data_IF_204568511844
#
_entry.id   IF_204568511844
#
_cell.length_a   1.000
_cell.length_b   1.000
_cell.length_c   1.000
_cell.angle_alpha   90.00
_cell.angle_beta   90.00
_cell.angle_gamma   90.00
#
_symmetry.space_group_name_H-M   'P 1'
#
loop_
_entity.id
_entity.type
_entity.pdbx_description
1 polymer ?
#
# COMPACT_ATOMS: atom_id res chain seq x y z
N UNK A 1 21.23 -15.45 15.44
CA UNK A 1 21.63 -13.92 15.49
C UNK A 1 23.09 -13.76 14.82
N UNK A 2 23.66 -12.54 13.82
CA UNK A 2 25.14 -12.09 12.95
C UNK A 2 25.10 -10.91 13.18
N UNK A 3 26.12 -10.09 13.23
CA UNK A 3 26.43 -8.91 13.15
C UNK A 3 27.01 -8.55 11.88
N UNK A 4 26.08 -7.72 11.03
CA UNK A 4 26.39 -7.22 9.66
C UNK A 4 27.24 -5.90 9.74
N UNK A 5 28.20 -5.84 9.28
CA UNK A 5 29.14 -4.43 8.30
C UNK A 5 28.28 -3.46 8.23
N UNK A 6 27.24 -3.33 7.15
CA UNK A 6 26.46 -2.19 6.69
C UNK A 6 25.30 -3.10 6.04
N UNK A 7 24.70 -2.00 5.42
CA UNK A 7 23.14 -2.65 4.99
C UNK A 7 23.33 -3.61 3.47
N UNK A 8 24.04 -3.00 2.65
CA UNK A 8 24.16 -3.62 1.43
C UNK A 8 24.85 -5.43 1.93
N UNK A 9 25.60 -5.33 2.94
CA UNK A 9 25.36 -6.72 3.43
C UNK A 9 24.28 -7.53 3.57
N UNK A 10 23.34 -7.08 4.08
CA UNK A 10 21.68 -7.44 4.63
C UNK A 10 20.88 -7.53 3.15
N UNK A 11 21.00 -6.96 2.39
CA UNK A 11 20.48 -6.62 1.05
C UNK A 11 20.87 -8.17 0.49
N UNK A 12 21.88 -8.31 0.04
CA UNK A 12 22.76 -9.23 -0.73
C UNK A 12 23.01 -10.87 0.13
N UNK A 13 22.63 -10.68 1.48
CA UNK A 13 22.03 -11.84 2.24
C UNK A 13 20.63 -12.30 1.55
N UNK A 14 19.84 -11.37 1.96
CA UNK A 14 18.21 -11.49 1.67
C UNK A 14 17.90 -12.14 -0.21
N UNK A 15 18.64 -11.68 -0.64
CA UNK A 15 18.87 -11.56 -1.82
C UNK A 15 18.98 -12.59 -2.59
N UNK A 16 20.24 -13.67 -1.63
CA UNK A 16 20.78 -14.66 -1.56
C UNK A 16 19.21 -15.95 -1.29
N UNK A 17 18.80 -15.67 -0.26
CA UNK A 17 18.10 -16.25 0.40
C UNK A 17 16.53 -16.19 -0.75
N UNK A 18 16.39 -15.45 -1.61
CA UNK A 18 15.65 -15.14 -2.28
C UNK A 18 15.69 -16.14 -3.40
N UNK A 19 16.83 -16.26 -4.22
CA UNK A 19 17.38 -17.26 -5.11
C UNK A 19 17.89 -18.15 -4.86
N UNK A 20 17.45 -19.33 -3.80
CA UNK A 20 18.63 -20.51 -3.50
C UNK A 20 18.10 -21.75 -3.94
N UNK A 21 18.85 -22.29 -4.18
CA UNK A 21 18.02 -23.71 -5.10
C UNK A 21 17.58 -24.37 -4.41
N UNK A 22 17.75 -24.55 -3.55
CA UNK A 22 16.57 -25.68 -2.14
C UNK A 22 15.37 -24.60 -2.21
N UNK A 23 15.03 -23.58 -2.27
CA UNK A 23 13.47 -22.91 -2.30
C UNK A 23 13.82 -21.67 -1.41
N UNK A 24 13.38 -20.29 -2.51
CA UNK A 24 13.22 -19.41 -1.42
C UNK A 24 12.42 -19.67 0.06
N UNK A 25 13.18 -18.79 0.88
CA UNK A 25 13.24 -18.73 2.20
C UNK A 25 12.59 -17.35 3.02
N UNK A 26 12.44 -16.59 2.04
CA UNK A 26 12.04 -14.90 1.97
C UNK A 26 11.32 -14.44 0.84
N UNK A 27 10.87 -13.37 0.80
CA UNK A 27 9.86 -12.94 -0.10
C UNK A 27 10.07 -11.39 -0.04
N UNK A 28 10.79 -10.17 -0.84
CA UNK A 28 10.34 -8.98 -0.94
C UNK A 28 9.12 -8.87 -1.44
N UNK A 29 9.08 -7.81 -0.43
CA UNK A 29 7.26 -7.11 0.04
C UNK A 29 7.11 -6.20 -1.72
N UNK A 30 6.21 -5.50 -1.91
CA UNK A 30 6.29 -4.37 -2.65
C UNK A 30 6.18 -2.99 -1.39
N UNK A 31 7.13 -2.07 -2.42
CA UNK A 31 7.64 -0.90 -1.19
C UNK A 31 6.50 -0.29 -0.73
N UNK A 32 6.55 0.30 0.40
CA UNK A 32 5.41 1.24 1.10
C UNK A 32 5.80 2.90 0.47
N UNK A 33 3.87 3.33 -0.08
CA UNK A 33 4.55 4.49 -0.04
C UNK A 33 5.49 5.59 0.57
N UNK A 34 6.26 6.23 0.22
CA UNK A 34 7.40 7.54 0.60
C UNK A 34 8.73 6.44 1.36
N UNK A 35 8.35 4.94 1.61
CA UNK A 35 9.63 4.30 1.72
C UNK A 35 10.39 4.28 1.07
N UNK A 36 11.80 4.13 1.60
CA UNK A 36 13.31 4.17 0.36
C UNK A 36 13.44 2.81 0.77
N UNK A 37 13.07 1.81 1.75
CA UNK A 37 13.67 0.52 1.67
C UNK A 37 12.37 -0.54 1.11
N UNK A 38 12.67 -1.94 0.87
CA UNK A 38 11.28 -2.80 0.96
C UNK A 38 11.60 -3.42 2.18
N UNK A 39 10.05 -4.39 2.51
CA UNK A 39 10.44 -5.08 3.52
C UNK A 39 10.69 -6.48 2.87
N UNK A 40 10.91 -7.44 3.96
CA UNK A 40 11.13 -9.36 3.70
C UNK A 40 10.03 -9.83 4.56
N UNK A 41 9.35 -10.92 3.83
CA UNK A 41 8.40 -11.79 5.04
C UNK A 41 9.47 -13.45 4.25
N UNK A 42 9.34 -13.96 5.89
CA UNK A 42 9.85 -15.73 5.81
C UNK A 42 8.72 -16.34 5.26
N UNK A 43 9.30 -17.38 4.46
CA UNK A 43 8.42 -18.49 3.66
C UNK A 43 7.96 -19.60 4.26
N UNK A 44 8.45 -19.69 5.70
CA UNK A 44 8.66 -21.22 6.84
C UNK A 44 6.82 -20.99 6.95
N UNK A 45 5.99 -20.24 6.88
CA UNK A 45 4.72 -20.36 7.51
C UNK A 45 4.12 -21.73 6.49
N UNK A 46 3.39 -22.42 7.00
CA UNK A 46 2.49 -23.89 6.67
C UNK A 46 1.12 -23.54 6.15
N UNK A 47 0.46 -22.49 6.78
CA UNK A 47 -0.70 -21.17 6.55
C UNK A 47 -0.63 -20.58 5.40
N UNK A 48 -0.60 -21.08 4.28
CA UNK A 48 -0.51 -20.19 2.58
C UNK A 48 -1.63 -19.44 2.99
N UNK A 49 -3.29 -19.20 3.76
CA UNK A 49 -4.13 -18.55 3.39
C UNK A 49 -3.28 -17.53 4.32
N UNK A 50 -2.86 -17.79 6.18
CA UNK A 50 -2.22 -16.00 6.42
C UNK A 50 -0.67 -15.95 5.43
N UNK A 51 -0.21 -16.40 4.99
CA UNK A 51 1.13 -15.53 3.86
C UNK A 51 0.18 -14.95 3.20
N UNK A 52 -1.31 -15.55 2.47
CA UNK A 52 -1.81 -14.49 1.48
C UNK A 52 -1.98 -13.48 2.21
N UNK A 53 -2.90 -13.55 3.15
CA UNK A 53 -3.52 -12.49 3.78
C UNK A 53 -2.36 -11.16 4.77
N UNK A 54 -1.32 -12.02 5.25
CA UNK A 54 0.02 -11.20 5.57
C UNK A 54 -0.04 -10.17 4.01
N UNK A 55 0.74 -10.82 2.71
CA UNK A 55 0.84 -10.25 1.71
C UNK A 55 0.00 -9.22 1.61
N UNK A 56 -1.14 -9.51 1.31
CA UNK A 56 -2.48 -8.47 0.86
C UNK A 56 -2.46 -7.23 1.82
N UNK A 57 -2.32 -7.79 3.37
CA UNK A 57 -2.50 -6.57 4.28
C UNK A 57 -1.46 -5.71 4.03
N UNK A 58 0.24 -6.25 3.39
CA UNK A 58 0.72 -5.67 3.53
C UNK A 58 1.01 -4.81 2.17
N UNK A 59 0.48 -5.25 1.12
CA UNK A 59 0.54 -4.46 -0.51
C UNK A 59 -0.11 -3.70 -0.24
N UNK A 60 0.41 -2.27 -1.12
CA UNK A 60 -0.64 -1.08 -1.05
C UNK A 60 -1.83 -1.31 -1.68
N UNK A 61 -2.84 -1.56 -1.15
CA UNK A 61 -4.26 -0.94 -1.73
C UNK A 61 -3.97 -0.15 -2.95
N UNK A 62 -4.27 -0.65 -4.36
CA UNK A 62 -3.92 0.44 -4.90
C UNK A 62 -5.72 1.65 -4.64
N UNK A 63 -5.28 2.26 -3.38
CA UNK A 63 -6.35 3.18 -3.20
C UNK A 63 -5.79 4.33 -3.91
N UNK A 64 -5.29 4.64 -4.96
CA UNK A 64 -5.28 5.59 -5.93
C UNK A 64 -5.91 5.57 -6.64
N UNK A 65 -6.81 4.67 -6.93
CA UNK A 65 -7.90 4.54 -8.36
C UNK A 65 -9.45 4.62 -7.27
N UNK A 66 -9.48 4.17 -6.25
CA UNK A 66 -10.37 4.48 -4.64
C UNK A 66 -10.49 5.78 -4.61
N UNK A 67 -9.67 6.12 -4.39
CA UNK A 67 -9.27 8.09 -3.88
C UNK A 67 -9.54 8.67 -5.01
N UNK A 68 -9.28 8.14 -6.41
CA UNK A 68 -9.39 8.90 -7.23
C UNK A 68 -11.40 8.62 -7.60
N UNK A 69 -12.12 7.57 -7.62
CA UNK A 69 -13.11 7.89 -7.58
C UNK A 69 -14.22 8.52 -6.27
N UNK A 70 -13.58 8.36 -5.31
CA UNK A 70 -13.87 9.13 -3.94
C UNK A 70 -14.02 10.50 -4.08
N UNK A 71 -12.94 11.11 -4.61
CA UNK A 71 -12.55 12.44 -4.90
C UNK A 71 -13.70 13.36 -6.26
N UNK A 72 -13.57 12.59 -7.04
CA UNK A 72 -14.63 12.99 -7.93
C UNK A 72 -16.38 12.57 -8.07
N UNK A 73 -16.69 11.83 -7.27
CA UNK A 73 -18.04 11.70 -6.37
C UNK A 73 -17.95 13.31 -5.39
N UNK A 74 -17.10 13.36 -4.53
CA UNK A 74 -17.20 13.87 -3.60
C UNK A 74 -17.14 15.78 -4.12
N UNK A 75 -16.57 16.04 -5.27
CA UNK A 75 -16.69 17.43 -5.80
C UNK A 75 -17.90 17.25 -6.68
N UNK A 76 -18.42 16.45 -6.98
CA UNK A 76 -20.03 16.54 -8.07
C UNK A 76 -20.97 16.74 -6.50
N UNK A 77 -20.92 16.00 -5.43
CA UNK A 77 -21.66 16.62 -4.63
C UNK A 77 -21.32 17.95 -3.86
N UNK A 78 -20.44 18.62 -3.90
CA UNK A 78 -19.81 20.00 -3.35
C UNK A 78 -20.78 20.70 -4.55
N UNK A 79 -20.55 20.21 -5.92
CA UNK A 79 -21.14 21.20 -6.98
C UNK A 79 -22.32 21.64 -6.76
N UNK A 80 -23.20 20.34 -6.69
CA UNK A 80 -24.69 20.45 -6.35
C UNK A 80 -25.05 21.25 -5.17
N UNK A 81 -24.41 21.19 -3.88
CA UNK A 81 -24.50 21.83 -2.52
C UNK A 81 -24.42 23.08 -2.74
N UNK A 82 -23.44 23.40 -3.47
CA UNK A 82 -23.04 24.84 -3.50
C UNK A 82 -24.10 25.56 -4.80
N UNK A 83 -24.58 25.08 -5.79
CA UNK A 83 -26.01 25.14 -6.38
C UNK A 83 -26.98 25.61 -5.78
N UNK A 84 -27.34 24.39 -5.32
CA UNK A 84 -28.33 24.74 -4.13
C UNK A 84 -28.56 25.42 -3.05
N UNK A 85 -27.61 25.91 -2.38
CA UNK A 85 -26.94 26.90 -1.40
C UNK A 85 -27.29 28.65 -2.29
N UNK A 86 -26.67 28.45 -3.60
CA UNK A 86 -26.88 29.49 -4.03
C UNK A 86 -28.53 30.41 -4.43
N UNK A 87 -29.71 29.10 -5.20
CA UNK A 87 -30.76 29.14 -5.06
C UNK A 87 -31.40 29.79 -3.77
N UNK A 88 -30.96 29.10 -2.85
CA UNK A 88 -31.51 29.64 -1.37
C UNK A 88 -31.16 30.95 -1.00
N UNK A 89 -29.57 31.12 -0.93
CA UNK A 89 -29.46 32.50 -0.70
C UNK A 89 -29.92 33.28 -2.03
N UNK A 90 -30.56 33.71 -3.36
CA UNK A 90 -31.16 34.36 -4.18
C UNK A 90 -32.70 34.49 -3.49
N UNK A 91 -32.89 33.25 -3.43
CA UNK A 91 -34.74 33.01 -2.75
C UNK A 91 -34.88 33.72 -1.09
N UNK A 92 -33.88 34.07 -0.87
CA UNK A 92 -33.67 34.94 1.10
C UNK A 92 -33.31 36.46 1.02
N UNK A 93 -33.19 36.60 -0.68
CA UNK A 93 -32.82 37.86 -0.77
C UNK A 93 -33.63 39.02 -2.14
N UNK A 94 -34.49 38.54 -1.92
CA UNK A 94 -35.83 39.02 -2.53
C UNK A 94 -36.76 38.85 -1.84
#
# INVERSE_FOLDING_TARGET
>A
MYEFSDMAEVESVLEGLTTREDGPFVARLPREPGKRESRYMHLFCDDMDTLITTVEALAPLDDDGDLRARVEALEGEVAELKARLDSLLHHLGD
#
